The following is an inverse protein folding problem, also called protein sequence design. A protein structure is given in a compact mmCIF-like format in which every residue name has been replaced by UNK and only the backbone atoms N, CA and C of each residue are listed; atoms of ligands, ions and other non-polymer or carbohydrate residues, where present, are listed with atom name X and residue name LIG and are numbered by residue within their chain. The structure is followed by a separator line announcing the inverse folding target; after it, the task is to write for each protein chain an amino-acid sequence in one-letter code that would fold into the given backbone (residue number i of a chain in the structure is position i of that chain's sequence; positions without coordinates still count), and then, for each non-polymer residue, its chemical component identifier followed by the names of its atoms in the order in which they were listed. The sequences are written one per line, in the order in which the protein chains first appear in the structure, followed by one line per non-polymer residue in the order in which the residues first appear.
data_IF_645418750647
#
_entry.id   IF_645418750647
#
_cell.length_a   1.000
_cell.length_b   1.000
_cell.length_c   1.000
_cell.angle_alpha   90.00
_cell.angle_beta   90.00
_cell.angle_gamma   90.00
#
_symmetry.space_group_name_H-M   'P 1'
#
loop_
_entity.id
_entity.type
_entity.pdbx_description
1 polymer ?
#
# COMPACT_ATOMS: atom_id res chain seq x y z
N UNK A 1 -24.50 -15.63 41.75
CA UNK A 1 -24.10 -15.40 40.19
C UNK A 1 -23.66 -13.60 41.13
N UNK A 2 -22.03 -13.59 40.64
CA UNK A 2 -21.21 -12.53 40.74
C UNK A 2 -21.33 -11.68 38.95
N UNK A 3 -22.31 -10.82 39.60
CA UNK A 3 -22.24 -9.73 37.98
C UNK A 3 -21.12 -9.45 37.66
N UNK A 4 -20.09 -9.32 36.98
CA UNK A 4 -18.87 -8.84 35.98
C UNK A 4 -19.29 -7.33 36.25
N UNK A 5 -18.76 -6.48 36.70
CA UNK A 5 -18.82 -4.95 36.30
C UNK A 5 -18.21 -5.09 34.63
N UNK A 6 -19.31 -4.14 33.54
CA UNK A 6 -18.53 -3.85 32.52
C UNK A 6 -17.38 -2.93 32.51
N UNK A 7 -16.42 -3.76 32.04
CA UNK A 7 -14.63 -2.84 32.11
C UNK A 7 -14.78 -1.95 30.80
N UNK A 8 -14.73 -0.50 31.45
CA UNK A 8 -14.21 0.50 30.39
C UNK A 8 -13.23 0.24 29.83
N UNK A 9 -13.33 0.77 28.37
CA UNK A 9 -12.08 0.95 27.25
C UNK A 9 -10.94 1.13 27.92
N UNK A 10 -10.70 2.43 28.85
CA UNK A 10 -9.21 2.55 29.48
C UNK A 10 -8.86 2.02 30.08
N UNK A 11 -9.98 1.03 31.52
CA UNK A 11 -9.35 0.10 32.31
C UNK A 11 -8.85 -1.37 31.65
N UNK A 12 -9.51 -1.57 30.60
CA UNK A 12 -9.25 -2.75 30.13
C UNK A 12 -7.74 -2.08 29.47
N UNK A 13 -7.49 -1.05 28.17
CA UNK A 13 -6.01 -1.37 27.84
C UNK A 13 -4.93 -0.87 28.76
N UNK A 14 -5.15 -0.52 30.19
CA UNK A 14 -4.20 -0.55 31.19
C UNK A 14 -4.00 -2.01 32.10
N UNK A 15 -4.89 -2.39 31.84
CA UNK A 15 -5.02 -4.20 32.77
C UNK A 15 -3.85 -4.80 31.21
N UNK A 16 -4.50 -4.10 30.27
CA UNK A 16 -3.50 -5.12 28.94
C UNK A 16 -1.68 -4.14 29.43
N UNK A 17 -2.07 -3.12 29.13
CA UNK A 17 -0.45 -2.48 29.83
C UNK A 17 0.36 -2.71 30.92
N UNK A 18 -0.30 -3.06 31.76
CA UNK A 18 0.68 -3.37 33.07
C UNK A 18 0.75 -5.28 33.14
N UNK A 19 -0.03 -6.00 31.86
CA UNK A 19 0.33 -7.52 32.23
C UNK A 19 1.81 -8.06 31.04
N UNK A 20 2.96 -8.61 31.40
CA UNK A 20 3.80 -8.51 31.43
C UNK A 20 4.15 -9.78 30.25
N UNK A 21 3.01 -10.61 30.04
CA UNK A 21 2.87 -10.95 28.76
C UNK A 21 2.51 -10.66 27.57
N UNK A 22 1.33 -9.77 28.07
CA UNK A 22 0.94 -8.52 26.81
C UNK A 22 2.42 -7.81 26.37
N UNK A 23 2.96 -7.50 27.38
CA UNK A 23 4.08 -6.58 26.82
C UNK A 23 4.99 -7.63 26.30
N UNK A 24 6.13 -8.09 26.68
CA UNK A 24 6.47 -9.13 25.73
C UNK A 24 5.89 -9.68 24.35
N UNK A 25 4.76 -9.52 24.15
CA UNK A 25 3.93 -10.06 23.04
C UNK A 25 4.49 -9.46 21.70
N UNK A 26 4.05 -7.90 22.70
CA UNK A 26 4.26 -6.52 21.51
C UNK A 26 5.80 -6.73 21.22
N UNK A 27 6.16 -6.28 22.32
CA UNK A 27 7.93 -6.60 22.31
C UNK A 27 8.22 -7.20 20.76
N UNK A 28 7.93 -8.68 20.77
CA UNK A 28 7.95 -9.41 19.91
C UNK A 28 7.53 -9.26 18.49
N UNK A 29 6.46 -8.87 18.24
CA UNK A 29 5.33 -8.59 17.50
C UNK A 29 6.31 -7.01 16.57
N UNK A 30 6.93 -6.31 17.38
CA UNK A 30 7.46 -4.93 16.95
C UNK A 30 9.03 -5.54 16.29
N UNK A 31 9.59 -6.03 16.98
CA UNK A 31 10.88 -6.35 16.93
C UNK A 31 10.63 -7.75 15.57
N UNK A 32 9.27 -8.41 14.97
CA UNK A 32 9.10 -9.09 13.71
C UNK A 32 8.65 -7.68 12.74
N UNK A 33 7.81 -6.95 13.08
CA UNK A 33 7.70 -6.03 12.29
C UNK A 33 9.20 -4.87 11.61
N UNK A 34 10.03 -4.41 12.44
CA UNK A 34 10.64 -3.70 12.17
C UNK A 34 11.87 -4.81 11.45
N UNK A 35 12.40 -6.17 12.01
CA UNK A 35 12.81 -7.16 10.95
C UNK A 35 12.32 -7.27 9.82
N UNK A 36 11.15 -7.42 9.28
CA UNK A 36 11.04 -7.30 8.31
C UNK A 36 10.53 -5.70 6.85
N UNK A 37 10.77 -4.98 8.14
CA UNK A 37 10.79 -3.62 7.29
C UNK A 37 12.14 -3.16 6.82
N UNK A 38 13.01 -4.08 7.67
CA UNK A 38 14.79 -4.10 7.29
C UNK A 38 14.77 -4.76 6.19
N UNK A 39 13.95 -5.76 5.17
CA UNK A 39 14.41 -6.36 4.41
C UNK A 39 14.09 -5.56 2.72
N UNK A 40 13.48 -4.17 3.14
CA UNK A 40 13.14 -3.47 1.54
C UNK A 40 13.61 -1.93 2.39
N UNK A 41 14.02 -1.43 3.42
CA UNK A 41 14.33 0.05 3.82
C UNK A 41 15.03 0.71 2.67
N UNK A 42 16.02 0.36 2.27
CA UNK A 42 16.84 0.85 1.16
C UNK A 42 16.02 1.21 -0.10
N UNK A 43 15.73 0.42 -0.47
CA UNK A 43 14.57 0.17 -1.81
C UNK A 43 13.60 1.10 -1.35
N UNK A 44 13.05 1.49 0.17
CA UNK A 44 12.23 2.63 0.43
C UNK A 44 12.42 3.96 0.17
N UNK A 45 13.56 3.93 1.02
CA UNK A 45 14.92 5.23 1.26
C UNK A 45 14.45 5.90 -0.04
N UNK A 46 15.43 5.15 -1.07
CA UNK A 46 15.67 5.23 -2.37
C UNK A 46 14.22 6.39 -3.24
N UNK A 47 13.03 5.68 -3.02
CA UNK A 47 12.34 5.90 -3.42
C UNK A 47 11.48 7.57 -2.85
N UNK A 48 11.45 7.46 -1.29
CA UNK A 48 11.11 8.65 -0.77
C UNK A 48 12.11 9.40 -0.72
N UNK A 49 13.61 9.57 -1.13
CA UNK A 49 14.47 9.92 -1.59
C UNK A 49 14.15 11.24 -2.81
N UNK A 50 13.77 10.13 -3.73
CA UNK A 50 13.55 10.78 -5.14
C UNK A 50 12.01 11.56 -5.23
N UNK A 51 10.89 11.30 -4.22
CA UNK A 51 9.75 12.31 -3.91
C UNK A 51 10.36 13.63 -2.99
N UNK A 52 10.99 13.05 -2.43
CA UNK A 52 11.36 14.25 -1.11
C UNK A 52 12.24 15.62 -2.47
N UNK A 53 12.46 15.06 -3.81
CA UNK A 53 13.78 16.02 -4.68
C UNK A 53 12.71 15.97 -5.47
N UNK A 54 11.27 15.90 -5.26
CA UNK A 54 10.01 16.34 -6.29
C UNK A 54 9.04 17.46 -5.40
N UNK A 55 9.47 17.24 -3.80
CA UNK A 55 8.60 18.30 -2.80
C UNK A 55 7.87 17.46 -2.37
N UNK A 56 7.85 16.04 -2.45
CA UNK A 56 6.98 15.59 -1.37
C UNK A 56 7.37 14.62 -0.37
N UNK A 57 6.90 15.53 0.92
CA UNK A 57 7.77 14.80 2.32
C UNK A 57 6.97 13.73 2.61
N UNK A 58 7.54 12.52 2.14
CA UNK A 58 7.04 11.19 2.38
C UNK A 58 8.09 10.61 3.20
N UNK A 59 7.69 9.35 3.43
CA UNK A 59 9.08 8.24 4.45
C UNK A 59 9.08 7.12 4.01
N UNK A 60 7.61 6.45 3.05
CA UNK A 60 7.38 5.74 2.40
C UNK A 60 6.61 6.01 0.70
N UNK A 61 7.04 5.14 0.32
CA UNK A 61 5.47 4.67 -0.62
C UNK A 61 4.10 4.86 -0.61
N UNK A 62 4.49 4.15 0.74
CA UNK A 62 2.82 3.94 1.36
C UNK A 62 2.39 5.51 1.84
N UNK A 63 3.02 6.11 2.02
CA UNK A 63 2.38 7.55 1.94
C UNK A 63 1.55 8.13 0.94
N UNK A 64 1.90 7.88 -0.21
CA UNK A 64 1.30 7.80 -1.25
C UNK A 64 -0.09 6.89 -1.49
N UNK A 65 -0.17 6.03 -1.17
CA UNK A 65 -1.52 4.73 -0.96
C UNK A 65 -2.26 5.75 0.14
N UNK A 66 -1.99 6.09 1.44
CA UNK A 66 -2.50 6.54 2.49
C UNK A 66 -2.57 8.24 2.22
N UNK A 67 -2.80 8.24 1.11
CA UNK A 67 -2.90 9.81 0.95
C UNK A 67 -4.06 10.12 1.16
N UNK A 68 -4.73 10.77 1.70
CA UNK A 68 -5.96 11.44 2.69
C UNK A 68 -6.05 11.83 3.74
N UNK A 69 -6.86 12.71 4.07
CA UNK A 69 -7.44 13.23 5.92
C UNK A 69 -7.74 12.54 6.15
N UNK A 70 -7.05 12.16 7.77
CA UNK A 70 -7.61 11.50 8.54
C UNK A 70 -7.88 12.08 10.08
N UNK A 71 -9.05 11.69 11.07
CA UNK A 71 -8.78 12.28 11.72
C UNK A 71 -8.12 12.53 13.05
N UNK A 72 -7.67 11.20 13.01
CA UNK A 72 -7.28 10.13 14.23
C UNK A 72 -5.38 10.23 13.85
N UNK A 73 -5.25 10.00 12.37
CA UNK A 73 -4.20 9.55 11.99
C UNK A 73 -3.48 10.60 12.03
N UNK A 74 -2.13 10.62 12.00
CA UNK A 74 -1.40 12.06 11.64
C UNK A 74 -1.08 12.05 10.27
N UNK A 75 -0.74 12.53 9.02
CA UNK A 75 -0.08 11.55 7.82
C UNK A 75 1.23 12.70 7.30
N UNK A 76 2.14 12.06 6.77
CA UNK A 76 3.50 12.98 6.29
C UNK A 76 2.90 13.93 5.09
N UNK A 77 1.92 13.43 4.67
CA UNK A 77 2.01 13.71 2.91
C UNK A 77 0.39 13.57 2.80
N UNK A 78 -0.46 14.73 2.54
CA UNK A 78 -1.76 14.74 1.93
C UNK A 78 -1.88 16.00 0.91
N UNK A 79 -2.09 15.62 -0.41
CA UNK A 79 -2.43 16.38 -1.63
C UNK A 79 -2.09 15.68 -3.08
N UNK A 80 -2.06 16.55 -4.02
CA UNK A 80 -1.74 15.66 -5.28
C UNK A 80 -0.74 15.37 -5.40
N UNK A 81 -0.60 14.53 -6.33
CA UNK A 81 1.24 13.92 -6.78
C UNK A 81 1.21 13.52 -8.70
N UNK A 82 0.69 14.54 -9.12
CA UNK A 82 1.01 13.97 -10.18
C UNK A 82 2.42 14.52 -10.57
N UNK A 83 3.07 15.34 -10.14
CA UNK A 83 4.45 15.19 -10.30
C UNK A 83 5.64 13.89 -9.97
N UNK A 84 4.80 12.77 -9.22
CA UNK A 84 5.72 11.59 -8.89
C UNK A 84 5.65 10.29 -10.04
N UNK A 85 4.18 10.83 -11.07
CA UNK A 85 3.98 9.63 -11.77
C UNK A 85 4.87 9.15 -12.58
N UNK A 86 5.42 9.88 -13.13
CA UNK A 86 6.83 9.35 -13.98
C UNK A 86 7.68 8.57 -13.28
N UNK A 87 8.35 9.15 -11.90
CA UNK A 87 9.47 8.26 -11.37
C UNK A 87 8.55 7.05 -10.76
N UNK A 88 7.14 6.47 -10.20
CA UNK A 88 6.41 5.50 -10.03
C UNK A 88 6.20 4.92 -10.98
N UNK A 89 6.20 5.59 -12.13
CA UNK A 89 6.21 3.94 -13.34
C UNK A 89 7.62 3.68 -13.94
N UNK A 90 8.94 4.52 -13.59
CA UNK A 90 10.26 3.85 -13.51
C UNK A 90 10.15 2.61 -12.31
N UNK A 91 10.07 2.88 -11.02
CA UNK A 91 10.45 1.83 -9.97
C UNK A 91 9.13 0.81 -10.40
N UNK A 92 8.06 0.97 -11.06
CA UNK A 92 7.46 -0.07 -11.40
C UNK A 92 8.09 -1.74 -11.92
N UNK A 93 8.74 -0.33 -13.49
CA UNK A 93 9.67 -1.26 -14.08
C UNK A 93 11.02 -2.16 -13.70
N UNK A 94 11.19 -1.55 -12.47
CA UNK A 94 12.40 -2.07 -11.73
C UNK A 94 12.34 -2.68 -10.49
N UNK A 95 12.97 -4.57 -10.91
CA UNK A 95 13.21 -5.62 -9.58
C UNK A 95 12.81 -4.86 -7.88
N UNK A 96 11.68 -5.07 -7.57
CA UNK A 96 12.30 -3.98 -5.87
C UNK A 96 11.38 -5.45 -5.18
N UNK A 97 11.60 -5.61 -3.99
CA UNK A 97 10.72 -6.40 -2.67
C UNK A 97 9.29 -6.50 -3.07
N UNK A 98 8.34 -7.48 -2.93
CA UNK A 98 7.12 -7.36 -3.30
C UNK A 98 6.55 -6.34 -2.67
N UNK A 99 6.64 -6.36 -1.14
CA UNK A 99 6.04 -4.81 -0.68
C UNK A 99 6.25 -3.51 -1.42
N UNK A 100 7.59 -3.23 -1.63
CA UNK A 100 7.68 -1.70 -2.81
C UNK A 100 6.94 -1.90 -3.87
N UNK A 101 6.97 -3.20 -4.44
CA UNK A 101 6.35 -3.24 -5.66
C UNK A 101 4.70 -2.69 -5.43
N UNK A 102 3.87 -3.69 -4.27
CA UNK A 102 2.70 -3.16 -4.14
C UNK A 102 2.51 -2.18 -4.08
N UNK A 103 3.34 -1.20 -2.86
CA UNK A 103 3.16 0.07 -2.46
C UNK A 103 3.18 0.78 -3.60
N UNK A 104 4.22 0.70 -4.97
CA UNK A 104 4.04 1.37 -6.10
C UNK A 104 2.84 1.54 -6.92
N UNK A 105 2.42 0.03 -7.30
CA UNK A 105 0.99 -0.59 -7.87
C UNK A 105 -0.13 0.59 -7.41
N UNK A 106 0.21 0.82 -5.94
CA UNK A 106 -1.53 1.02 -5.24
C UNK A 106 -1.51 2.85 -5.34
N UNK A 107 0.27 3.01 -5.37
CA UNK A 107 0.41 4.89 -5.76
C UNK A 107 -0.10 4.99 -7.11
N UNK A 108 0.14 4.03 -8.18
CA UNK A 108 -0.71 4.81 -9.48
C UNK A 108 -2.08 3.91 -9.30
N UNK A 109 -2.68 3.37 -8.68
CA UNK A 109 -3.97 3.14 -8.69
C UNK A 109 -4.62 4.79 -8.37
N UNK A 110 -4.67 5.48 -9.22
CA UNK A 110 -5.17 6.96 -9.67
C UNK A 110 -6.51 7.11 -10.75
N UNK A 111 -7.64 7.48 -10.06
CA UNK A 111 -8.83 7.88 -11.25
C UNK A 111 -8.87 9.30 -12.54
N UNK A 112 -7.13 9.53 -12.35
CA UNK A 112 -7.36 11.07 -14.08
C UNK A 112 -7.22 9.80 -14.77
N UNK A 113 -7.44 8.99 -15.14
CA UNK A 113 -7.13 8.48 -16.39
C UNK A 113 -6.24 8.21 -17.31
N UNK A 114 -4.93 8.63 -16.55
CA UNK A 114 -3.59 9.24 -17.39
C UNK A 114 -3.12 8.12 -17.77
N UNK A 115 -3.27 8.22 -19.88
CA UNK A 115 -2.23 7.00 -20.53
C UNK A 115 -1.03 5.93 -20.18
N UNK A 116 -0.24 7.20 -19.72
CA UNK A 116 1.04 6.44 -19.04
C UNK A 116 1.06 6.05 -18.19
N UNK A 117 -0.16 6.18 -17.16
CA UNK A 117 0.00 5.39 -15.85
C UNK A 117 -0.78 4.64 -16.24
N UNK A 118 -2.19 3.86 -17.16
CA UNK A 118 -2.60 2.72 -17.16
C UNK A 118 -2.12 1.74 -18.44
N UNK A 119 -1.12 2.08 -19.16
CA UNK A 119 -0.26 1.75 -20.34
C UNK A 119 0.54 0.76 -19.12
N UNK A 120 1.40 1.46 -18.25
CA UNK A 120 2.30 1.26 -17.16
C UNK A 120 2.01 -0.16 -16.82
N UNK A 121 0.74 0.50 -16.05
CA UNK A 121 0.16 -0.93 -15.15
C UNK A 121 -0.14 -2.07 -16.30
N UNK A 122 -1.08 -2.03 -17.09
CA UNK A 122 -1.36 -3.30 -18.20
C UNK A 122 -0.03 -3.59 -18.59
N UNK A 123 0.94 -3.19 -19.23
CA UNK A 123 2.36 -3.80 -18.95
C UNK A 123 2.64 -4.75 -18.48
N UNK A 124 3.04 -4.16 -16.97
CA UNK A 124 2.68 -5.17 -15.57
C UNK A 124 2.06 -6.04 -15.25
N UNK A 125 1.08 -5.70 -15.93
CA UNK A 125 0.29 -6.97 -15.53
C UNK A 125 0.27 -8.05 -16.48
N UNK A 126 0.50 -7.85 -17.70
CA UNK A 126 0.92 -8.71 -18.85
C UNK A 126 1.82 -9.80 -18.94
N UNK A 127 3.05 -9.32 -17.45
CA UNK A 127 4.04 -9.97 -17.39
C UNK A 127 4.10 -10.29 -16.25
N UNK A 128 3.19 -10.30 -15.38
CA UNK A 128 3.24 -10.11 -13.37
C UNK A 128 2.89 -12.09 -13.05
N UNK A 129 3.93 -12.75 -12.81
CA UNK A 129 3.39 -14.23 -12.43
C UNK A 129 2.70 -14.27 -11.39
N UNK A 130 3.15 -13.49 -9.62
CA UNK A 130 2.64 -13.67 -8.65
C UNK A 130 0.89 -13.48 -8.63
N UNK A 131 0.19 -14.48 -8.64
CA UNK A 131 -0.83 -13.88 -8.35
C UNK A 131 -1.69 -13.04 -7.13
N UNK A 132 -0.83 -12.66 -6.45
CA UNK A 132 -0.77 -11.82 -5.38
C UNK A 132 -1.07 -10.12 -6.12
N UNK A 133 0.28 -9.95 -6.35
CA UNK A 133 0.03 -8.38 -7.37
C UNK A 133 -0.35 -8.61 -8.78
N UNK A 134 -0.64 -9.39 -9.38
CA UNK A 134 -1.25 -9.56 -10.70
C UNK A 134 -3.18 -9.27 -10.33
N UNK A 135 -3.41 -9.43 -8.65
CA UNK A 135 -4.40 -9.26 -8.71
C UNK A 135 -4.69 -7.87 -8.26
N UNK A 136 -3.15 -6.83 -7.53
CA UNK A 136 -3.20 -5.92 -7.10
C UNK A 136 -3.09 -4.70 -8.60
N UNK A 137 -2.52 -5.08 -9.40
CA UNK A 137 -2.32 -4.59 -10.79
C UNK A 137 -3.87 -4.47 -11.18
N UNK A 138 -4.50 -5.52 -11.29
CA UNK A 138 -6.18 -6.15 -11.98
C UNK A 138 -7.00 -4.74 -11.60
N UNK A 139 -6.71 -4.77 -9.62
CA UNK A 139 -7.48 -4.13 -9.36
C UNK A 139 -7.34 -2.20 -9.72
N UNK A 140 -6.21 -2.31 -9.61
CA UNK A 140 -4.96 -0.57 -10.18
C UNK A 140 -5.72 -0.39 -11.23
N UNK A 141 -5.98 -1.28 -12.32
CA UNK A 141 -6.16 -0.85 -13.73
C UNK A 141 -7.85 -0.61 -13.64
N UNK A 142 -8.52 -1.73 -12.66
CA UNK A 142 -10.22 -1.03 -12.68
C UNK A 142 -10.71 0.60 -12.36
N UNK A 143 -9.72 1.11 -11.92
CA UNK A 143 -9.46 2.47 -11.10
C UNK A 143 -8.76 3.34 -12.19
N UNK A 144 -7.69 2.96 -12.50
CA UNK A 144 -7.12 4.04 -13.63
C UNK A 144 -7.38 3.91 -15.15
N UNK A 145 -7.45 2.69 -15.50
CA UNK A 145 -8.01 2.67 -16.92
C UNK A 145 -9.43 3.27 -16.97
N UNK A 146 -9.76 4.11 -18.35
CA UNK A 146 -10.84 4.59 -18.75
C UNK A 146 -11.84 3.15 -19.28
N UNK A 147 -12.90 3.00 -18.60
CA UNK A 147 -13.71 1.93 -19.03
C UNK A 147 -13.65 1.75 -20.32
N UNK A 148 -14.15 2.47 -21.64
CA UNK A 148 -14.04 2.23 -22.71
C UNK A 148 -12.64 1.47 -23.57
N UNK A 149 -11.52 1.75 -22.83
CA UNK A 149 -10.29 0.82 -23.07
C UNK A 149 -10.41 -0.51 -22.39
N UNK A 150 -10.71 -0.87 -20.87
CA UNK A 150 -10.70 -1.60 -20.36
C UNK A 150 -11.59 -3.03 -20.78
N UNK A 151 -12.44 -2.64 -21.39
CA UNK A 151 -13.79 -4.04 -21.87
C UNK A 151 -12.90 -4.67 -23.14
N UNK A 152 -11.76 -4.17 -23.81
CA UNK A 152 -11.23 -4.68 -24.34
C UNK A 152 -9.99 -6.00 -24.04
N UNK A 153 -10.29 -5.54 -22.12
CA UNK A 153 -8.99 -6.18 -22.02
C UNK A 153 -9.90 -7.52 -20.77
N UNK A 154 -10.26 -8.49 -21.10
CA UNK A 154 -11.46 -8.89 -19.92
C UNK A 154 -10.83 -10.21 -18.88
N UNK A 155 -9.42 -10.25 -19.03
CA UNK A 155 -8.27 -10.98 -18.22
C UNK A 155 -8.21 -10.30 -17.59
N UNK A 156 -8.35 -9.54 -17.19
CA UNK A 156 -7.99 -8.08 -15.95
C UNK A 156 -9.49 -7.49 -15.11
N UNK A 157 -10.82 -8.37 -15.61
CA UNK A 157 -12.08 -8.62 -14.91
C UNK A 157 -12.00 -9.96 -14.66
N UNK A 158 -11.11 -10.70 -15.05
CA UNK A 158 -10.69 -12.45 -14.60
C UNK A 158 -10.27 -12.68 -13.57
N UNK A 159 -8.91 -11.93 -13.23
CA UNK A 159 -7.88 -11.59 -12.03
C UNK A 159 -8.27 -10.72 -11.35
N UNK A 160 -9.58 -9.61 -11.28
CA UNK A 160 -9.80 -9.63 -10.18
C UNK A 160 -10.67 -10.11 -9.53
N UNK A 161 -11.90 -10.80 -10.15
CA UNK A 161 -12.34 -11.75 -9.53
C UNK A 161 -12.27 -12.97 -8.75
N UNK A 162 -10.64 -13.57 -9.44
CA UNK A 162 -9.92 -14.62 -8.96
C UNK A 162 -9.33 -14.41 -7.45
N UNK A 163 -8.70 -13.01 -7.48
CA UNK A 163 -8.26 -12.37 -6.06
C UNK A 163 -9.38 -12.50 -5.05
N UNK A 164 -10.72 -12.56 -4.85
CA UNK A 164 -11.45 -11.89 -4.01
C UNK A 164 -12.00 -13.28 -3.38
N UNK A 165 -11.26 -14.49 -3.32
CA UNK A 165 -11.29 -15.96 -3.25
C UNK A 165 -9.98 -16.70 -1.92
N UNK A 166 -9.29 -15.85 -2.00
CA UNK A 166 -8.33 -16.03 -0.52
C UNK A 166 -8.64 -15.88 0.84
#
# INVERSE_FOLDING_TARGET
MASRKPMTAQAFLESRAADPAYQEMWLRKDAELAAFAAQFADEDRMISGEARALGYEISSVWDFVNNSPHSVLERNFVGPYEQAYPMLIRHLQIPHHRRIREGVIRALTVRDGREAVWQALLQEFNRETDNGLRWVLANALKIAMPYRQRVKFPEIARAYKSGGAL
#
